data_IF_426599371195
#
_entry.id   IF_426599371195
#
_cell.length_a   1.000
_cell.length_b   1.000
_cell.length_c   1.000
_cell.angle_alpha   90.00
_cell.angle_beta   90.00
_cell.angle_gamma   90.00
#
_symmetry.space_group_name_H-M   'P 1'
#
loop_
_entity.id
_entity.type
_entity.pdbx_description
1 polymer ?
#
# COMPACT_ATOMS: atom_id res chain seq x y z
N UNK A 1 -11.84 18.94 33.38
CA UNK A 1 -12.49 17.78 33.73
C UNK A 1 -12.05 16.67 32.92
N UNK A 2 -12.00 15.06 33.64
CA UNK A 2 -11.41 14.70 32.22
C UNK A 2 -12.88 14.33 31.55
N UNK A 3 -12.04 13.97 29.81
CA UNK A 3 -13.62 14.41 29.02
C UNK A 3 -14.00 12.65 29.37
N UNK A 4 -15.77 12.57 28.55
CA UNK A 4 -16.44 11.71 28.53
C UNK A 4 -16.29 10.82 27.53
N UNK A 5 -16.44 9.70 26.91
CA UNK A 5 -16.73 8.93 26.26
C UNK A 5 -16.83 9.46 24.81
N UNK A 6 -18.29 10.41 24.80
CA UNK A 6 -18.88 10.56 23.90
C UNK A 6 -17.79 12.11 23.49
N UNK A 7 -17.16 12.55 24.16
CA UNK A 7 -16.20 14.08 23.74
C UNK A 7 -15.04 13.22 23.31
N UNK A 8 -14.56 12.36 23.74
CA UNK A 8 -13.64 11.07 22.97
C UNK A 8 -13.96 10.66 21.46
N UNK A 9 -15.35 10.04 21.38
CA UNK A 9 -15.52 9.69 20.15
C UNK A 9 -15.84 10.69 19.27
N UNK A 10 -16.46 11.69 19.14
CA UNK A 10 -16.54 13.00 18.17
C UNK A 10 -14.81 13.82 18.29
N UNK A 11 -13.91 13.64 18.99
CA UNK A 11 -13.04 14.90 18.85
C UNK A 11 -11.37 13.71 18.63
N UNK A 12 -11.99 12.34 18.59
CA UNK A 12 -10.45 11.39 18.47
C UNK A 12 -10.47 10.37 18.27
N UNK A 13 -11.42 10.29 17.04
CA UNK A 13 -11.52 9.43 15.95
C UNK A 13 -10.71 9.60 14.70
N UNK A 14 -9.76 8.58 14.44
CA UNK A 14 -9.64 9.15 12.85
C UNK A 14 -10.77 8.65 11.78
N UNK A 15 -10.88 9.37 11.42
CA UNK A 15 -12.06 9.30 10.40
C UNK A 15 -11.77 8.61 9.00
N UNK A 16 -12.35 7.99 8.38
CA UNK A 16 -11.76 7.30 7.36
C UNK A 16 -12.00 8.47 6.26
N UNK A 17 -10.81 8.98 6.05
CA UNK A 17 -10.62 10.04 4.65
C UNK A 17 -11.18 9.61 3.45
N UNK A 18 -11.13 8.21 2.84
CA UNK A 18 -10.44 7.60 1.58
C UNK A 18 -10.92 6.15 1.35
N UNK A 19 -11.70 5.93 0.75
CA UNK A 19 -12.09 3.87 0.63
C UNK A 19 -11.12 4.11 -0.96
N UNK A 20 -10.15 3.33 -0.55
CA UNK A 20 -8.87 3.19 -2.11
C UNK A 20 -9.37 1.73 -2.84
N UNK A 21 -10.03 1.18 -4.04
CA UNK A 21 -10.29 0.13 -4.03
C UNK A 21 -9.30 -0.20 -5.56
N UNK A 22 -8.85 -1.26 -6.17
CA UNK A 22 -8.14 -2.04 -7.02
C UNK A 22 -7.83 -3.24 -6.95
N UNK A 23 -7.36 -4.06 -5.68
CA UNK A 23 -7.51 -5.32 -5.49
C UNK A 23 -7.84 -6.15 -5.56
N UNK A 24 -8.18 -7.41 -5.93
CA UNK A 24 -8.72 -8.46 -6.37
C UNK A 24 -9.35 -9.06 -4.83
N UNK A 25 -8.25 -9.50 -4.39
CA UNK A 25 -8.14 -10.17 -2.91
C UNK A 25 -7.70 -9.43 -1.37
N UNK A 26 -7.68 -9.78 -0.26
CA UNK A 26 -7.63 -9.07 0.70
C UNK A 26 -6.14 -8.29 0.94
N UNK A 27 -6.25 -7.05 1.23
CA UNK A 27 -4.74 -6.57 1.70
C UNK A 27 -3.43 -7.51 2.26
N UNK A 28 -2.28 -7.34 1.69
CA UNK A 28 -1.34 -7.92 2.86
C UNK A 28 -0.37 -6.89 3.06
N UNK A 29 -0.08 -6.44 2.23
CA UNK A 29 1.52 -5.33 2.44
C UNK A 29 1.19 -3.98 2.00
N UNK A 30 1.63 -2.64 2.76
CA UNK A 30 1.27 -1.82 2.48
C UNK A 30 2.29 -0.91 2.57
N UNK A 31 2.95 0.18 1.76
CA UNK A 31 4.16 0.90 2.16
C UNK A 31 3.77 2.56 1.42
N UNK A 32 4.21 3.74 2.60
CA UNK A 32 3.78 4.98 1.73
C UNK A 32 5.44 5.65 1.45
N UNK A 33 5.10 6.32 0.61
CA UNK A 33 6.47 7.03 -0.01
C UNK A 33 7.31 7.90 1.60
N UNK A 34 8.14 8.42 1.41
CA UNK A 34 9.06 8.97 2.56
C UNK A 34 8.66 10.55 2.17
N UNK A 35 8.27 11.38 0.45
CA UNK A 35 7.64 12.04 0.77
C UNK A 35 6.38 12.00 0.60
N UNK A 36 5.35 11.31 1.25
CA UNK A 36 3.93 10.91 1.40
C UNK A 36 3.25 11.30 -0.18
N UNK A 37 3.92 11.56 -1.14
CA UNK A 37 3.00 11.31 -2.09
C UNK A 37 2.26 9.85 -2.94
N UNK A 38 2.88 8.83 -2.32
CA UNK A 38 2.82 7.72 -2.76
C UNK A 38 2.25 6.65 -1.88
N UNK A 39 0.94 5.86 -2.28
CA UNK A 39 1.09 4.82 -1.11
C UNK A 39 1.09 3.25 -1.90
N UNK A 40 2.16 2.51 -1.43
CA UNK A 40 2.25 0.88 -2.78
C UNK A 40 1.52 -0.08 -2.11
N UNK A 41 0.60 -0.95 -2.16
CA UNK A 41 -0.40 -1.93 -1.58
C UNK A 41 0.17 -2.89 -2.78
N UNK A 42 0.35 -4.10 -1.46
CA UNK A 42 0.02 -5.56 -2.26
C UNK A 42 -1.18 -6.80 -1.49
N UNK A 43 -1.99 -7.23 -2.93
CA UNK A 43 -2.81 -8.11 -2.08
C UNK A 43 -2.28 -9.38 -2.02
N UNK A 44 -3.34 -10.71 -0.95
CA UNK A 44 -3.00 -11.96 -1.52
C UNK A 44 -2.99 -12.00 -3.08
N UNK A 45 -1.97 -12.97 -3.67
CA UNK A 45 -2.05 -13.73 -4.98
C UNK A 45 -2.34 -15.15 -5.04
N UNK A 46 -3.69 -15.53 -5.75
CA UNK A 46 -3.72 -16.75 -5.93
C UNK A 46 -3.38 -17.44 -7.48
N UNK A 47 -2.74 -16.30 -7.95
CA UNK A 47 -2.18 -16.22 -9.57
C UNK A 47 -1.28 -15.14 -9.62
N UNK A 48 -0.27 -14.94 -11.13
CA UNK A 48 0.65 -14.11 -11.15
C UNK A 48 0.26 -12.97 -11.26
N UNK A 49 -0.89 -12.77 -12.32
CA UNK A 49 -1.86 -11.57 -12.13
C UNK A 49 -2.17 -10.52 -10.99
N UNK A 50 -2.39 -11.34 -10.29
CA UNK A 50 -2.41 -11.05 -8.47
C UNK A 50 -1.36 -10.53 -7.71
N UNK A 51 -0.37 -11.10 -8.02
CA UNK A 51 1.14 -10.98 -7.73
C UNK A 51 1.75 -9.45 -7.97
N UNK A 52 1.33 -8.49 -7.98
CA UNK A 52 1.74 -7.13 -8.47
C UNK A 52 1.38 -5.85 -7.34
N UNK A 53 2.35 -4.87 -7.02
CA UNK A 53 2.15 -4.37 -6.27
C UNK A 53 1.70 -2.90 -6.94
N UNK A 54 0.43 -2.54 -6.92
CA UNK A 54 -0.22 -1.09 -7.27
C UNK A 54 0.53 0.13 -6.45
N UNK A 55 0.46 1.10 -6.84
CA UNK A 55 0.62 2.35 -6.65
C UNK A 55 -0.25 3.77 -6.54
N UNK A 56 -0.67 4.43 -5.78
CA UNK A 56 -1.67 5.12 -5.69
C UNK A 56 -0.78 6.65 -5.20
N UNK A 57 -1.73 8.03 -5.67
CA UNK A 57 -1.48 8.78 -5.02
C UNK A 57 -1.74 9.70 -4.08
N UNK A 58 -1.24 9.95 -3.23
CA UNK A 58 -2.09 9.99 -1.93
C UNK A 58 -3.01 11.04 -1.79
N UNK A 59 -2.90 12.16 -2.70
CA UNK A 59 -3.79 13.47 -2.69
C UNK A 59 -4.95 13.24 -3.65
N UNK A 60 -5.06 12.18 -4.52
CA UNK A 60 -6.09 12.08 -5.55
C UNK A 60 -6.55 10.77 -5.37
N UNK A 61 -5.73 9.63 -4.53
CA UNK A 61 -6.28 8.34 -4.68
C UNK A 61 -6.29 7.26 -5.87
N UNK A 62 -5.89 8.22 -6.61
CA UNK A 62 -5.86 7.40 -8.50
C UNK A 62 -4.73 6.71 -8.33
N UNK A 63 -5.03 5.97 -9.29
CA UNK A 63 -3.80 4.85 -9.89
C UNK A 63 -2.72 5.43 -10.47
N UNK A 64 -1.29 5.39 -9.50
CA UNK A 64 0.11 5.96 -10.91
C UNK A 64 0.40 4.79 -11.50
N UNK A 65 0.43 5.09 -12.91
CA UNK A 65 0.80 3.93 -13.84
C UNK A 65 0.13 2.77 -13.77
N UNK A 66 1.07 2.01 -14.47
CA UNK A 66 0.58 -0.06 -14.91
C UNK A 66 1.16 -0.35 -12.91
N UNK A 67 0.47 -1.21 -12.51
CA UNK A 67 0.68 -2.52 -11.49
C UNK A 67 2.35 -2.94 -11.72
N UNK A 68 3.18 -2.60 -10.68
CA UNK A 68 4.57 -3.50 -10.77
C UNK A 68 4.45 -4.91 -10.85
N UNK A 69 4.92 -5.40 -12.13
CA UNK A 69 4.86 -6.58 -12.47
C UNK A 69 6.03 -7.73 -12.08
N UNK A 70 5.44 -9.06 -11.98
CA UNK A 70 7.48 -10.15 -12.10
C UNK A 70 6.99 -11.00 -11.24
N UNK A 71 6.61 -10.15 -9.77
CA UNK A 71 6.80 -11.54 -8.75
C UNK A 71 5.25 -12.66 -9.16
N UNK A 72 5.18 -13.92 -8.66
CA UNK A 72 4.75 -14.78 -9.08
C UNK A 72 3.87 -15.52 -7.71
N UNK A 73 4.44 -14.89 -6.56
CA UNK A 73 3.50 -15.06 -5.60
C UNK A 73 3.12 -13.80 -4.39
N UNK A 74 2.54 -13.93 -3.80
CA UNK A 74 2.09 -12.36 -2.62
C UNK A 74 3.23 -12.21 -2.27
N UNK A 75 3.50 -10.84 -2.78
CA UNK A 75 4.49 -9.90 -2.19
C UNK A 75 3.88 -9.76 -0.61
N UNK A 76 5.15 -10.06 0.61
CA UNK A 76 4.85 -10.11 1.88
C UNK A 76 5.62 -8.70 2.41
N UNK A 77 5.78 -7.87 1.37
CA UNK A 77 6.51 -6.83 1.71
C UNK A 77 7.21 -5.62 0.90
N UNK A 78 7.06 -4.03 1.31
CA UNK A 78 7.09 -3.20 0.45
C UNK A 78 7.79 -2.20 1.09
N UNK A 79 8.84 -1.58 0.80
CA UNK A 79 9.42 -0.38 1.47
C UNK A 79 9.56 0.28 -0.03
N UNK A 80 9.96 1.66 0.23
CA UNK A 80 10.25 3.09 -0.60
C UNK A 80 12.31 3.13 -0.11
N UNK A 81 12.59 3.73 -0.70
CA UNK A 81 13.95 4.15 -0.61
C UNK A 81 13.81 5.61 -0.12
N UNK A 82 14.46 6.11 0.80
CA UNK A 82 14.31 7.31 1.47
C UNK A 82 14.19 8.60 0.37
N UNK A 83 14.52 8.37 -1.19
CA UNK A 83 14.55 8.97 -1.76
C UNK A 83 13.37 9.43 -2.78
N UNK A 84 12.59 7.93 -2.39
CA UNK A 84 11.49 7.69 -2.87
C UNK A 84 11.54 7.84 -4.84
N UNK A 85 13.04 7.21 -5.32
CA UNK A 85 13.59 6.74 -6.44
C UNK A 85 12.97 5.20 -6.51
N UNK A 86 13.48 4.64 -5.67
CA UNK A 86 13.47 3.22 -5.98
C UNK A 86 12.44 2.50 -4.76
N UNK A 87 11.33 1.45 -5.12
CA UNK A 87 10.39 0.77 -4.29
C UNK A 87 11.19 -1.06 -4.56
N UNK A 88 11.63 -1.09 -3.20
CA UNK A 88 11.67 -2.79 -3.09
C UNK A 88 10.47 -3.80 -2.56
N UNK A 89 10.73 -4.71 -2.97
CA UNK A 89 10.17 -5.57 -2.96
C UNK A 89 10.09 -7.23 -2.66
N UNK A 90 9.27 -7.65 -1.52
CA UNK A 90 10.02 -9.29 -1.59
C UNK A 90 8.54 -9.56 -1.57
N UNK A 91 8.40 -10.93 -1.79
CA UNK A 91 7.75 -12.26 -2.08
C UNK A 91 7.98 -13.82 -1.57
N UNK A 92 6.61 -14.53 -1.34
CA UNK A 92 6.55 -16.06 -1.28
C UNK A 92 7.56 -16.59 -2.26
N UNK A 93 7.11 -15.98 -3.58
CA UNK A 93 7.96 -16.65 -4.32
C UNK A 93 9.52 -17.06 -4.07
N UNK A 94 9.95 -16.73 -3.20
CA UNK A 94 11.45 -16.09 -2.42
C UNK A 94 12.61 -15.73 -3.51
N UNK A 95 11.90 -14.24 -4.30
CA UNK A 95 12.22 -13.26 -4.94
C UNK A 95 12.17 -12.06 -4.30
N UNK A 96 12.93 -11.04 -4.21
CA UNK A 96 12.77 -9.84 -4.24
C UNK A 96 13.06 -9.13 -5.35
N UNK A 97 12.59 -7.76 -5.85
CA UNK A 97 12.43 -7.28 -6.88
C UNK A 97 12.68 -5.95 -6.09
N UNK A 98 13.58 -4.92 -7.25
CA UNK A 98 13.81 -3.47 -7.12
C UNK A 98 13.30 -2.58 -8.48
N UNK A 99 12.44 -1.91 -8.50
CA UNK A 99 11.95 -0.66 -9.01
C UNK A 99 12.07 0.58 -9.21
N UNK A 100 12.02 1.44 -10.41
CA UNK A 100 12.37 2.57 -10.25
C UNK A 100 10.98 3.14 -11.23
#
# INVERSE_FOLDING_TARGET
>A
RRPFEGELASVTLWPEVEKVFGHGYESIALATSSSRQYIASACKALSPEHAVVRIHDTTTYQPVGEPLTGHSLTVTQIAFSPDDQLILTVSRDRSWRLYQ
#
